data_IF_060087583539
#
_entry.id   IF_060087583539
#
_cell.length_a   1.000
_cell.length_b   1.000
_cell.length_c   1.000
_cell.angle_alpha   90.00
_cell.angle_beta   90.00
_cell.angle_gamma   90.00
#
_symmetry.space_group_name_H-M   'P 1'
#
loop_
_entity.id
_entity.type
_entity.pdbx_description
1 polymer ?
#
# COMPACT_ATOMS: atom_id res chain seq x y z
N UNK A 1 8.72 13.23 -16.50
CA UNK A 1 8.43 12.36 -15.02
C UNK A 1 7.41 11.06 -15.24
N UNK A 2 7.66 10.39 -14.75
CA UNK A 2 6.45 9.07 -14.88
C UNK A 2 6.41 7.78 -13.38
N UNK A 3 5.37 7.32 -13.56
CA UNK A 3 4.98 6.72 -12.12
C UNK A 3 5.38 5.06 -12.30
N UNK A 4 6.58 4.22 -11.54
CA UNK A 4 6.59 3.40 -11.96
C UNK A 4 6.26 1.97 -10.51
N UNK A 5 6.34 0.91 -10.37
CA UNK A 5 6.01 0.28 -9.13
C UNK A 5 6.68 -1.14 -9.91
N UNK A 6 8.04 -1.45 -8.64
CA UNK A 6 8.76 -2.50 -8.72
C UNK A 6 8.30 -3.13 -7.49
N UNK A 7 8.19 -4.56 -7.63
CA UNK A 7 7.34 -5.13 -6.49
C UNK A 7 7.69 -6.59 -6.58
N UNK A 8 6.99 -7.36 -5.86
CA UNK A 8 7.04 -9.02 -5.88
C UNK A 8 5.71 -8.90 -4.56
N UNK A 9 5.17 -10.30 -5.21
CA UNK A 9 3.86 -10.45 -4.51
C UNK A 9 3.54 -12.03 -4.20
N UNK A 10 2.85 -12.71 -2.89
CA UNK A 10 2.56 -13.86 -3.26
C UNK A 10 2.27 -15.04 -4.80
N UNK A 11 2.12 -14.06 -5.77
CA UNK A 11 1.54 -14.49 -7.04
C UNK A 11 3.18 -14.59 -8.20
N UNK A 12 4.25 -14.23 -7.36
CA UNK A 12 5.25 -14.07 -8.15
C UNK A 12 6.62 -14.54 -7.21
N UNK A 13 6.43 -14.42 -5.96
CA UNK A 13 7.61 -14.86 -5.43
C UNK A 13 6.99 -15.63 -4.11
N UNK A 14 7.83 -17.10 -3.93
CA UNK A 14 7.46 -17.73 -2.71
C UNK A 14 7.80 -16.97 -1.20
N UNK A 15 7.75 -17.28 -0.17
CA UNK A 15 7.61 -16.53 1.43
C UNK A 15 9.16 -16.92 1.51
N UNK A 16 10.15 -17.50 1.21
CA UNK A 16 11.58 -17.63 1.45
C UNK A 16 12.13 -16.12 0.79
N UNK A 17 11.47 -15.67 -0.27
CA UNK A 17 12.27 -14.78 -1.06
C UNK A 17 11.34 -13.89 -0.16
N UNK A 18 10.40 -13.20 0.05
CA UNK A 18 9.39 -12.73 0.38
C UNK A 18 9.73 -12.09 1.74
N UNK A 19 10.18 -12.91 2.42
CA UNK A 19 10.25 -12.85 4.23
C UNK A 19 11.68 -11.94 4.33
N UNK A 20 12.52 -12.18 3.29
CA UNK A 20 13.99 -11.39 3.29
C UNK A 20 13.93 -9.84 3.09
N UNK A 21 13.04 -9.51 2.04
CA UNK A 21 12.34 -8.25 1.71
C UNK A 21 11.51 -7.43 2.59
N UNK A 22 11.05 -8.06 3.37
CA UNK A 22 10.03 -7.71 4.66
C UNK A 22 10.62 -6.54 5.13
N UNK A 23 10.10 -5.46 5.20
CA UNK A 23 10.25 -4.04 5.33
C UNK A 23 9.66 -3.88 6.62
N UNK A 24 10.74 -4.06 7.92
CA UNK A 24 9.16 -3.43 9.30
C UNK A 24 9.44 -2.30 9.53
N UNK A 25 7.45 -1.35 10.01
CA UNK A 25 7.58 -0.21 10.76
C UNK A 25 8.61 0.32 10.70
N UNK A 26 9.07 0.01 11.66
CA UNK A 26 10.59 0.60 12.95
C UNK A 26 11.78 1.26 11.52
N UNK A 27 11.73 0.75 9.98
CA UNK A 27 13.00 0.54 9.11
C UNK A 27 12.39 1.45 7.79
N UNK A 28 11.19 1.69 8.06
CA UNK A 28 10.28 2.35 6.76
C UNK A 28 10.90 3.71 6.74
N UNK A 29 11.08 4.57 7.75
CA UNK A 29 11.84 5.62 7.64
C UNK A 29 12.84 5.79 6.80
N UNK A 30 13.95 4.83 7.31
CA UNK A 30 15.31 4.83 6.56
C UNK A 30 15.04 4.33 5.37
N UNK A 31 14.84 2.99 4.90
CA UNK A 31 13.75 3.06 3.56
C UNK A 31 13.70 3.71 2.56
N UNK A 32 13.00 4.68 2.85
CA UNK A 32 11.78 5.75 2.19
C UNK A 32 13.21 6.75 1.69
N UNK A 33 14.33 6.96 2.57
CA UNK A 33 15.36 7.98 2.50
C UNK A 33 16.29 7.91 1.46
N UNK A 34 16.79 6.18 1.81
CA UNK A 34 17.39 5.93 0.96
C UNK A 34 17.01 5.84 -0.48
N UNK A 35 16.01 5.82 -0.24
CA UNK A 35 14.92 5.39 -1.76
C UNK A 35 15.16 6.99 -2.35
N UNK A 36 14.40 7.71 -1.97
CA UNK A 36 14.80 9.16 -2.07
C UNK A 36 16.18 9.74 -2.12
N UNK A 37 17.30 9.35 -1.73
CA UNK A 37 18.62 9.09 -2.29
C UNK A 37 18.83 9.42 -3.53
N UNK A 38 18.24 8.62 -4.41
CA UNK A 38 18.72 7.87 -5.38
C UNK A 38 18.18 8.98 -6.48
N UNK A 39 19.29 9.28 -7.37
CA UNK A 39 19.15 10.52 -8.47
C UNK A 39 18.17 10.51 -9.32
N UNK A 40 17.54 9.39 -9.94
CA UNK A 40 15.95 9.39 -10.72
C UNK A 40 15.03 9.15 -10.12
N UNK A 41 14.72 9.26 -8.42
CA UNK A 41 14.02 9.15 -7.83
C UNK A 41 13.59 9.91 -7.43
N UNK A 42 12.15 11.00 -7.42
CA UNK A 42 11.65 11.86 -6.85
C UNK A 42 10.12 12.04 -5.64
N UNK A 43 9.35 11.01 -5.83
CA UNK A 43 8.54 10.56 -4.67
C UNK A 43 8.82 9.13 -4.60
N UNK A 44 8.67 8.17 -3.50
CA UNK A 44 8.59 7.03 -3.25
C UNK A 44 7.66 6.70 -2.21
N UNK A 45 7.34 5.33 -1.97
CA UNK A 45 6.13 5.20 -0.99
C UNK A 45 6.18 3.23 -1.29
N UNK A 46 6.22 3.05 0.10
CA UNK A 46 6.75 1.36 0.05
C UNK A 46 5.34 0.90 0.98
N UNK A 47 4.66 -0.23 0.08
CA UNK A 47 3.21 -1.10 0.43
C UNK A 47 4.56 -2.46 0.73
N UNK A 48 4.74 -2.70 2.12
CA UNK A 48 5.16 -3.72 2.51
C UNK A 48 4.06 -4.83 3.60
N UNK A 49 3.48 -5.79 3.05
CA UNK A 49 2.97 -6.95 3.60
C UNK A 49 3.54 -8.36 4.01
N UNK A 50 2.18 -9.07 4.51
CA UNK A 50 2.69 -10.49 4.53
C UNK A 50 2.61 -11.43 2.95
N UNK A 51 1.93 -10.46 1.67
CA UNK A 51 1.54 -10.93 0.72
C UNK A 51 2.70 -10.15 -0.23
N UNK A 52 3.12 -8.82 -0.35
CA UNK A 52 3.65 -8.20 -1.06
C UNK A 52 4.93 -7.21 -0.52
N UNK A 53 5.81 -6.56 -1.11
CA UNK A 53 6.75 -5.75 -0.76
C UNK A 53 6.40 -4.86 -2.48
N UNK A 54 6.07 -3.98 -2.24
CA UNK A 54 5.93 -2.98 -3.63
C UNK A 54 6.66 -1.17 -3.26
N UNK A 55 7.45 -0.84 -4.60
CA UNK A 55 8.04 0.29 -4.41
C UNK A 55 7.52 0.98 -5.21
N UNK A 56 6.32 2.02 -5.58
CA UNK A 56 5.96 3.01 -6.12
C UNK A 56 6.57 4.40 -6.15
N UNK A 57 7.25 4.50 -6.93
CA UNK A 57 8.03 5.82 -7.54
C UNK A 57 7.41 6.24 -8.56
N UNK A 58 7.91 7.79 -8.41
CA UNK A 58 8.05 8.64 -10.07
C UNK A 58 9.20 9.36 -9.83
N UNK A 59 9.64 8.90 -10.90
CA UNK A 59 11.16 8.58 -12.11
C UNK A 59 11.09 9.42 -12.90
N UNK A 60 12.37 10.47 -12.68
CA UNK A 60 12.70 11.36 -14.27
C UNK A 60 13.44 10.13 -15.30
N UNK A 61 13.74 9.57 -15.02
CA UNK A 61 14.58 8.36 -16.39
C UNK A 61 13.64 7.23 -16.23
N UNK A 62 13.13 6.35 -16.29
CA UNK A 62 12.21 5.34 -16.12
C UNK A 62 13.24 3.86 -16.01
N UNK A 63 14.19 3.95 -17.19
CA UNK A 63 14.61 2.73 -16.93
C UNK A 63 16.17 3.02 -16.13
N UNK A 64 16.14 4.15 -16.01
CA UNK A 64 17.48 4.09 -14.39
C UNK A 64 16.97 4.41 -13.00
N UNK A 65 15.43 4.73 -13.00
CA UNK A 65 14.96 5.03 -11.51
C UNK A 65 14.19 3.01 -11.56
N UNK A 66 13.80 2.30 -12.40
CA UNK A 66 14.01 1.22 -12.16
C UNK A 66 14.59 0.17 -11.86
N UNK A 67 15.78 0.47 -12.76
CA UNK A 67 17.25 -0.20 -11.91
C UNK A 67 17.77 0.29 -10.50
N UNK A 68 17.54 1.65 -10.13
CA UNK A 68 17.77 1.97 -8.95
C UNK A 68 16.70 1.18 -7.73
N UNK A 69 15.58 1.05 -8.06
CA UNK A 69 14.56 0.63 -6.98
C UNK A 69 14.97 -0.97 -7.09
N UNK A 70 15.48 -1.54 -8.14
CA UNK A 70 15.64 -2.97 -8.10
C UNK A 70 16.75 -2.93 -7.21
N UNK A 71 17.79 -2.45 -7.50
CA UNK A 71 19.41 -2.21 -6.92
C UNK A 71 19.08 -2.16 -5.30
N UNK A 72 18.39 -1.46 -4.73
CA UNK A 72 17.55 -1.15 -3.78
C UNK A 72 17.26 -2.20 -2.97
N UNK A 73 16.06 -3.41 -3.59
CA UNK A 73 15.44 -4.27 -3.04
C UNK A 73 16.51 -5.63 -3.06
N UNK A 74 17.96 -5.37 -4.03
CA UNK A 74 18.65 -6.91 -3.92
C UNK A 74 19.49 -6.38 -2.46
N UNK A 75 19.59 -5.01 -1.73
CA UNK A 75 20.80 -5.10 -1.41
C UNK A 75 20.00 -5.00 0.44
N UNK A 76 18.76 -4.93 -0.05
CA UNK A 76 17.85 -4.95 1.58
C UNK A 76 17.47 -6.22 1.72
N UNK A 77 17.33 -6.98 0.61
CA UNK A 77 17.23 -8.77 0.57
C UNK A 77 18.76 -9.70 0.91
N UNK A 78 19.49 -9.00 0.91
CA UNK A 78 21.04 -9.44 -0.02
C UNK A 78 20.80 -10.54 -0.45
N UNK A 79 19.98 -10.13 -1.52
CA UNK A 79 20.02 -11.79 -2.54
C UNK A 79 20.67 -10.99 -3.90
N UNK A 80 20.93 -11.80 -4.67
CA UNK A 80 22.28 -11.08 -6.13
C UNK A 80 20.99 -10.67 -6.84
N UNK A 81 20.74 -9.85 -7.74
CA UNK A 81 20.44 -9.27 -8.58
C UNK A 81 19.74 -10.29 -9.40
N UNK A 82 20.68 -11.02 -10.21
CA UNK A 82 20.26 -12.46 -11.28
C UNK A 82 19.25 -13.29 -10.32
N UNK A 83 19.18 -13.58 -9.15
CA UNK A 83 18.26 -14.25 -8.95
C UNK A 83 17.08 -13.23 -8.23
N UNK A 84 17.34 -12.00 -7.21
CA UNK A 84 15.92 -11.37 -7.52
C UNK A 84 15.18 -10.97 -8.62
N UNK A 85 15.11 -10.80 -9.58
CA UNK A 85 15.05 -9.96 -11.16
C UNK A 85 13.82 -11.14 -11.25
N UNK A 86 14.16 -12.62 -11.22
CA UNK A 86 13.10 -13.47 -11.88
C UNK A 86 11.87 -13.21 -11.06
N UNK A 87 11.55 -13.05 -9.68
CA UNK A 87 10.48 -12.76 -8.98
C UNK A 87 9.76 -11.07 -9.19
N UNK A 88 10.31 -10.58 -9.69
CA UNK A 88 10.28 -9.16 -9.51
C UNK A 88 9.31 -9.21 -10.70
N UNK A 89 7.96 -7.72 -10.39
CA UNK A 89 7.56 -7.48 -11.30
C UNK A 89 7.78 -5.75 -11.71
N UNK A 90 7.37 -5.36 -13.09
CA UNK A 90 7.31 -3.83 -12.91
C UNK A 90 6.35 -3.37 -14.27
N UNK A 91 5.28 -2.56 -13.62
CA UNK A 91 4.60 -1.64 -13.99
C UNK A 91 4.68 -0.33 -14.62
N UNK A 92 4.32 0.43 -15.45
CA UNK A 92 4.37 1.58 -15.67
C UNK A 92 3.33 2.23 -15.94
N UNK A 93 3.37 3.75 -15.48
CA UNK A 93 2.42 4.57 -15.45
C UNK A 93 1.13 4.12 -15.23
N UNK A 94 0.32 3.91 -16.27
CA UNK A 94 -1.23 3.87 -16.16
C UNK A 94 -1.24 2.02 -15.48
N UNK A 95 -0.15 1.22 -15.88
CA UNK A 95 -0.76 0.07 -15.48
C UNK A 95 -0.13 -0.04 -13.93
N UNK A 96 0.73 0.77 -13.31
CA UNK A 96 1.23 1.28 -12.07
C UNK A 96 0.26 2.20 -11.39
N UNK A 97 -0.62 2.95 -11.94
CA UNK A 97 -1.77 3.53 -11.58
C UNK A 97 -2.92 2.15 -11.05
N UNK A 98 -3.40 1.62 -12.17
CA UNK A 98 -4.92 0.32 -12.18
C UNK A 98 -3.95 -0.65 -11.20
N UNK A 99 -2.44 -1.14 -10.93
CA UNK A 99 -2.38 -2.19 -9.73
C UNK A 99 -2.76 -1.53 -8.62
N UNK A 100 -1.79 -0.19 -8.16
CA UNK A 100 -2.62 0.31 -6.74
C UNK A 100 -3.76 0.68 -6.78
N UNK A 101 -5.01 0.62 -7.49
CA UNK A 101 -6.39 0.41 -7.57
C UNK A 101 -6.70 -1.06 -7.34
N UNK A 102 -6.14 -1.73 -7.90
CA UNK A 102 -6.04 -3.14 -7.82
C UNK A 102 -6.48 -3.55 -6.42
N UNK A 103 -4.94 -3.25 -6.27
CA UNK A 103 -4.54 -3.76 -4.86
C UNK A 103 -5.14 -2.87 -3.61
N UNK A 104 -5.31 -1.84 -3.73
CA UNK A 104 -6.65 -0.89 -2.66
C UNK A 104 -8.05 -1.41 -2.55
N UNK A 105 -8.21 -1.90 -4.01
CA UNK A 105 -9.64 -2.89 -3.81
C UNK A 105 -9.83 -4.11 -3.20
N UNK A 106 -8.29 -4.80 -3.28
CA UNK A 106 -8.43 -6.06 -2.35
C UNK A 106 -8.26 -7.62 -3.99
N UNK A 107 -8.72 -6.85 -5.14
CA UNK A 107 -8.69 -7.80 -6.25
C UNK A 107 -7.05 -8.77 -6.45
N UNK A 108 -6.15 -7.78 -5.78
CA UNK A 108 -4.68 -8.64 -6.13
C UNK A 108 -3.96 -9.30 -4.93
N UNK A 109 -5.16 -9.43 -3.75
CA UNK A 109 -4.80 -10.06 -2.29
C UNK A 109 -4.87 -11.49 -2.51
N UNK A 110 -4.71 -11.79 -1.87
CA UNK A 110 -4.57 -14.21 -1.66
C UNK A 110 -5.92 -14.51 -1.26
N UNK A 111 -6.76 -13.30 -0.17
CA UNK A 111 -7.84 -13.77 -0.11
C UNK A 111 -8.94 -12.03 -0.96
N UNK A 112 -9.70 -12.61 -2.19
CA UNK A 112 -10.20 -11.53 -2.57
C UNK A 112 -10.98 -10.46 -1.96
N UNK A 113 -10.84 -8.75 -1.43
CA UNK A 113 -11.84 -8.92 -0.88
C UNK A 113 -11.59 -8.17 0.67
N UNK A 114 -10.12 -8.37 0.82
CA UNK A 114 -9.86 -8.46 2.52
C UNK A 114 -9.37 -6.81 2.82
N UNK A 115 -10.12 -6.75 3.53
CA UNK A 115 -10.28 -5.57 4.12
C UNK A 115 -8.79 -4.60 4.86
N UNK A 116 -7.97 -5.66 5.06
CA UNK A 116 -6.78 -5.12 5.61
C UNK A 116 -5.95 -4.07 4.84
N UNK A 117 -6.03 -4.81 3.47
CA UNK A 117 -5.35 -3.98 2.28
C UNK A 117 -5.64 -2.41 2.35
N UNK A 118 -6.75 -2.38 2.06
CA UNK A 118 -7.07 -0.59 1.91
C UNK A 118 -6.19 -0.34 3.07
N UNK A 119 -6.56 -0.44 4.80
CA UNK A 119 -5.69 -0.38 6.08
C UNK A 119 -4.09 -0.14 5.64
N UNK A 120 -4.20 -0.84 5.57
CA UNK A 120 -2.18 -0.97 4.45
C UNK A 120 -1.79 0.07 3.85
N UNK A 121 -2.71 0.35 2.62
CA UNK A 121 -2.36 1.69 1.70
C UNK A 121 -2.61 2.51 2.49
N UNK A 122 -4.00 3.30 3.66
CA UNK A 122 -4.03 4.24 4.25
C UNK A 122 -2.94 4.33 5.22
N UNK A 123 -1.99 3.43 5.73
CA UNK A 123 -0.89 3.42 6.59
C UNK A 123 0.28 3.74 6.23
N UNK A 124 0.84 3.52 4.81
CA UNK A 124 1.43 3.33 3.55
C UNK A 124 1.47 5.10 3.36
N UNK A 125 0.43 5.41 2.72
CA UNK A 125 0.32 6.92 2.46
C UNK A 125 0.67 7.92 3.75
N UNK A 126 0.37 7.52 5.09
CA UNK A 126 0.19 8.32 6.36
C UNK A 126 2.27 8.47 6.50
N UNK A 127 2.35 7.22 6.40
CA UNK A 127 4.07 7.02 6.47
C UNK A 127 5.07 7.73 5.53
N UNK A 128 4.32 7.97 4.35
CA UNK A 128 5.10 8.39 3.30
C UNK A 128 5.17 10.37 3.50
N UNK A 129 3.83 10.55 4.04
CA UNK A 129 3.59 11.80 4.25
C UNK A 129 4.45 12.39 5.03
N UNK A 130 4.67 11.77 6.39
CA UNK A 130 5.19 11.83 7.73
C UNK A 130 6.76 12.16 7.24
N UNK A 131 7.41 11.62 6.34
CA UNK A 131 8.49 11.39 6.18
C UNK A 131 9.14 12.54 4.52
N UNK A 132 7.95 13.00 4.52
CA UNK A 132 7.90 14.04 2.79
C UNK A 132 8.61 13.23 1.86
N UNK A 133 8.17 11.28 1.73
CA UNK A 133 8.37 10.64 0.68
C UNK A 133 7.72 10.65 -0.59
N UNK A 134 6.97 11.41 -0.34
CA UNK A 134 5.59 11.62 -1.19
C UNK A 134 5.53 13.36 -1.74
N UNK A 135 5.19 13.98 -2.65
CA UNK A 135 4.09 15.18 -3.09
C UNK A 135 3.34 15.00 -3.98
N UNK A 136 3.06 15.50 -4.63
CA UNK A 136 1.46 15.76 -5.75
C UNK A 136 1.12 14.66 -6.08
N UNK A 137 2.16 13.77 -6.89
CA UNK A 137 1.47 12.65 -8.04
C UNK A 137 1.30 11.51 -7.11
N UNK A 138 1.90 11.02 -5.86
CA UNK A 138 1.84 9.52 -4.93
C UNK A 138 0.81 10.66 -4.70
N UNK A 139 0.73 11.15 -3.77
CA UNK A 139 -0.12 11.45 -2.88
C UNK A 139 -1.67 11.63 -3.60
N UNK A 140 -1.94 12.37 -4.65
CA UNK A 140 -3.39 12.23 -5.62
C UNK A 140 -3.54 10.67 -5.67
N UNK A 141 -2.76 9.78 -6.11
CA UNK A 141 -2.48 8.31 -6.82
C UNK A 141 -3.40 7.90 -5.22
N UNK A 142 -2.61 7.77 -4.31
CA UNK A 142 -2.71 7.24 -2.86
C UNK A 142 -4.43 7.37 -2.36
N UNK A 143 -4.67 8.79 -2.18
CA UNK A 143 -5.91 9.27 -2.00
C UNK A 143 -6.50 8.38 -2.97
N UNK A 144 -6.89 8.58 -4.40
CA UNK A 144 -7.86 8.31 -5.34
C UNK A 144 -7.94 6.30 -5.06
N UNK A 145 -6.85 5.59 -4.98
CA UNK A 145 -6.52 4.57 -4.22
C UNK A 145 -7.26 3.99 -3.71
N UNK A 146 -7.23 4.78 -2.55
CA UNK A 146 -8.41 4.65 -1.06
C UNK A 146 -9.42 4.95 -1.28
N UNK A 147 -9.72 5.89 -2.34
CA UNK A 147 -11.19 6.03 -2.77
C UNK A 147 -12.25 5.50 -3.42
N UNK A 148 -11.51 4.57 -4.87
CA UNK A 148 -11.59 3.32 -5.44
C UNK A 148 -12.14 2.05 -4.70
N UNK A 149 -11.03 2.10 -3.68
CA UNK A 149 -11.31 0.55 -3.02
C UNK A 149 -12.26 0.48 -2.01
N UNK A 150 -12.85 1.60 -1.11
CA UNK A 150 -14.07 2.14 -0.65
C UNK A 150 -15.21 1.86 -1.93
N UNK A 151 -15.41 2.62 -2.71
CA UNK A 151 -16.23 2.45 -3.90
C UNK A 151 -16.45 1.24 -4.12
N UNK A 152 -15.67 0.44 -4.39
CA UNK A 152 -15.65 -1.49 -4.80
C UNK A 152 -16.54 -2.40 -3.44
N UNK A 153 -15.73 -1.89 -2.34
CA UNK A 153 -16.65 -2.40 -0.75
C UNK A 153 -17.55 -2.33 -0.70
N UNK A 154 -17.85 -0.72 -1.02
CA UNK A 154 -19.83 -0.52 -0.83
C UNK A 154 -20.61 -0.61 -1.99
N UNK A 155 -20.28 -0.86 -2.66
CA UNK A 155 -20.85 -1.05 -4.90
C UNK A 155 -20.81 -2.29 -5.04
N UNK A 156 -19.90 -3.01 -4.43
CA UNK A 156 -20.18 -4.60 -5.35
C UNK A 156 -19.89 -5.57 -3.78
N UNK A 157 -20.11 -6.75 -4.81
CA UNK A 157 -20.18 -8.01 -3.75
C UNK A 157 -19.03 -8.54 -3.32
N UNK A 158 -18.00 -7.68 -3.39
CA UNK A 158 -16.57 -7.65 -3.10
C UNK A 158 -16.69 -7.63 -1.32
N UNK A 159 -17.66 -6.93 -0.75
CA UNK A 159 -17.69 -6.49 0.70
C UNK A 159 -18.36 -7.49 1.44
N UNK A 160 -18.90 -7.73 0.93
CA UNK A 160 -19.70 -9.08 1.66
C UNK A 160 -19.18 -10.43 1.71
N UNK A 161 -18.43 -10.78 0.99
CA UNK A 161 -18.23 -12.22 1.20
C UNK A 161 -16.81 -12.54 1.39
N UNK A 162 -15.84 -11.58 1.98
CA UNK A 162 -14.16 -11.15 1.85
C UNK A 162 -13.86 -12.11 3.08
N UNK A 163 -13.39 -13.66 2.22
CA UNK A 163 -12.66 -14.66 3.50
C UNK A 163 -11.23 -13.49 3.99
N UNK A 164 -10.53 -14.00 5.04
CA UNK A 164 -10.08 -13.43 5.39
C UNK A 164 -8.70 -14.41 5.56
N UNK A 165 -7.51 -14.25 5.78
CA UNK A 165 -6.18 -14.91 5.66
C UNK A 165 -6.44 -16.12 7.12
N UNK A 166 -7.34 -15.49 8.31
CA UNK A 166 -7.27 -16.08 9.50
C UNK A 166 -8.14 -17.26 9.17
N UNK A 167 -9.31 -16.97 8.75
CA UNK A 167 -10.55 -17.96 8.24
C UNK A 167 -10.06 -18.70 7.24
N UNK A 168 -9.15 -18.77 6.11
CA UNK A 168 -8.22 -19.47 5.49
C UNK A 168 -7.88 -20.28 6.00
N UNK A 169 -6.37 -19.68 7.03
CA UNK A 169 -6.10 -20.84 8.22
C UNK A 169 -6.79 -21.85 8.74
N UNK A 170 -8.37 -21.15 9.56
CA UNK A 170 -8.73 -21.96 10.51
C UNK A 170 -9.38 -23.13 9.11
N UNK A 171 -10.36 -22.58 7.89
CA UNK A 171 -10.20 -23.89 6.95
C UNK A 171 -9.56 -24.93 6.83
N UNK A 172 -8.18 -24.05 6.71
CA UNK A 172 -7.11 -25.32 6.67
C UNK A 172 -6.75 -26.15 7.44
N UNK A 173 -7.02 -25.55 8.61
CA UNK A 173 -7.12 -26.72 9.96
C UNK A 173 -8.28 -27.70 9.98
N UNK A 174 -9.47 -27.03 9.92
CA UNK A 174 -10.65 -27.77 9.50
C UNK A 174 -10.39 -29.00 8.63
N UNK A 175 -9.91 -28.63 7.56
CA UNK A 175 -9.54 -29.79 6.36
C UNK A 175 -8.79 -30.79 6.43
N UNK A 176 -7.91 -30.67 7.43
CA UNK A 176 -6.78 -31.49 7.88
C UNK A 176 -7.20 -32.35 9.40
N UNK A 177 -8.14 -31.90 10.00
CA UNK A 177 -8.53 -32.41 10.97
C UNK A 177 -10.02 -33.01 11.29
N UNK A 178 -10.35 -34.19 12.05
CA UNK A 178 -11.75 -34.91 11.37
C UNK A 178 -12.80 -33.72 12.19
N UNK A 179 -12.44 -33.51 13.62
CA UNK A 179 -13.52 -32.46 14.03
C UNK A 179 -12.42 -31.31 15.04
N UNK A 180 -12.86 -29.96 14.85
CA UNK A 180 -12.12 -29.26 15.55
C UNK A 180 -11.99 -28.71 16.98
N UNK A 181 -13.81 -29.04 16.84
CA UNK A 181 -14.00 -28.86 18.43
C UNK A 181 -13.74 -29.64 19.69
N UNK A 182 -12.83 -30.82 19.36
CA UNK A 182 -11.96 -31.45 20.64
C UNK A 182 -10.99 -31.17 20.02
N UNK A 183 -9.90 -30.43 19.69
CA UNK A 183 -8.47 -29.79 19.57
C UNK A 183 -8.08 -28.86 20.57
N UNK A 184 -7.27 -29.09 21.34
CA UNK A 184 -6.79 -27.70 21.58
C UNK A 184 -5.83 -27.29 20.79
N UNK A 185 -6.21 -25.88 20.61
CA UNK A 185 -5.73 -24.70 20.07
C UNK A 185 -5.68 -23.51 20.66
N UNK A 186 -3.86 -23.55 20.12
CA UNK A 186 -2.80 -22.13 20.56
C UNK A 186 -2.63 -21.28 19.55
N UNK A 187 -3.15 -19.65 20.26
CA UNK A 187 -2.42 -18.75 19.39
C UNK A 187 -1.62 -18.30 19.68
N UNK A 188 -0.22 -17.99 19.14
CA UNK A 188 1.03 -17.12 19.81
C UNK A 188 0.76 -15.63 18.48
N UNK A 189 0.17 -14.48 19.55
CA UNK A 189 0.13 -13.32 19.25
C UNK A 189 -1.37 -13.20 19.57
N UNK A 190 -1.48 -11.63 20.31
CA UNK A 190 -2.77 -11.08 19.94
C UNK A 190 -2.92 -9.86 19.36
N UNK A 191 -3.27 -9.90 18.13
CA UNK A 191 -3.23 -8.82 17.34
C UNK A 191 -4.44 -8.69 16.75
N UNK A 192 -4.43 -8.03 15.39
CA UNK A 192 -5.87 -8.23 14.88
C UNK A 192 -5.69 -9.40 13.83
N UNK A 193 -5.12 -10.32 13.42
CA UNK A 193 -4.79 -11.82 13.07
C UNK A 193 -5.68 -12.39 13.86
N UNK A 194 -5.27 -12.96 14.88
CA UNK A 194 -5.92 -13.33 16.36
C UNK A 194 -7.42 -12.76 17.01
N UNK A 195 -7.65 -11.83 16.32
CA UNK A 195 -9.40 -11.56 16.89
C UNK A 195 -10.03 -12.65 15.50
N UNK A 196 -9.55 -12.16 14.53
CA UNK A 196 -9.92 -13.02 13.10
C UNK A 196 -9.79 -14.12 13.49
N UNK A 197 -9.12 -15.04 14.00
CA UNK A 197 -8.70 -16.16 14.18
C UNK A 197 -9.62 -17.09 15.17
N UNK A 198 -9.51 -16.53 16.66
CA UNK A 198 -10.83 -16.42 17.32
C UNK A 198 -12.03 -16.75 16.82
N UNK A 199 -12.50 -15.45 16.08
CA UNK A 199 -13.94 -16.05 15.48
C UNK A 199 -14.31 -16.62 14.93
N UNK A 200 -13.37 -17.50 14.19
CA UNK A 200 -13.42 -18.39 12.87
C UNK A 200 -13.46 -19.72 13.60
N UNK A 201 -12.44 -19.86 14.61
CA UNK A 201 -12.36 -21.30 15.48
C UNK A 201 -13.66 -21.28 15.97
N UNK A 202 -14.23 -20.26 16.88
CA UNK A 202 -15.57 -19.83 17.36
C UNK A 202 -17.20 -20.85 16.34
N UNK A 203 -16.91 -20.12 15.15
CA UNK A 203 -17.79 -20.25 14.28
C UNK A 203 -18.00 -21.82 13.70
N UNK A 204 -16.36 -22.70 13.98
CA UNK A 204 -16.50 -24.09 13.66
C UNK A 204 -16.71 -25.11 15.03
N UNK A 205 -17.17 -24.16 15.88
CA UNK A 205 -17.25 -25.24 17.43
C UNK A 205 -16.15 -25.26 18.59
N UNK A 206 -14.59 -24.98 18.20
CA UNK A 206 -13.36 -24.33 18.82
C UNK A 206 -13.84 -23.81 20.23
N UNK A 207 -13.57 -24.99 21.22
CA UNK A 207 -13.59 -24.01 22.60
C UNK A 207 -12.19 -24.06 23.34
N UNK A 208 -11.57 -24.62 23.62
CA UNK A 208 -10.07 -24.98 23.89
C UNK A 208 -9.45 -24.01 23.02
N UNK A 209 -9.18 -22.90 23.59
CA UNK A 209 -8.20 -21.95 22.81
C UNK A 209 -7.48 -20.89 23.91
N UNK A 210 -6.02 -21.37 23.92
CA UNK A 210 -5.07 -20.50 24.61
C UNK A 210 -4.32 -19.39 23.70
N UNK A 211 -4.72 -18.35 24.56
CA UNK A 211 -3.35 -16.88 23.63
C UNK A 211 -2.16 -16.87 24.20
N UNK A 212 -1.68 -17.14 23.69
CA UNK A 212 0.38 -16.92 24.18
C UNK A 212 0.78 -15.41 23.84
N UNK A 213 1.05 -14.77 24.68
CA UNK A 213 1.28 -12.95 23.83
C UNK A 213 2.22 -12.44 24.71
N UNK A 214 3.12 -11.52 24.37
CA UNK A 214 4.27 -10.70 25.46
C UNK A 214 3.65 -9.82 26.16
N UNK A 215 2.64 -9.14 25.32
CA UNK A 215 1.58 -8.36 26.32
C UNK A 215 -0.04 -8.99 27.29
N UNK A 216 0.09 -8.93 28.11
CA UNK A 216 -0.73 -9.60 29.42
C UNK A 216 -1.91 -8.76 28.76
N UNK A 217 -1.54 -7.38 28.87
CA UNK A 217 -2.68 -6.23 28.75
C UNK A 217 -3.14 -6.56 27.22
N UNK A 218 -2.54 -6.69 25.96
CA UNK A 218 -3.07 -7.04 24.87
C UNK A 218 -3.91 -8.55 24.78
N UNK A 219 -3.93 -9.50 25.58
CA UNK A 219 -4.11 -10.84 25.56
C UNK A 219 -5.52 -10.63 26.31
N UNK A 220 -5.86 -9.75 27.38
CA UNK A 220 -7.28 -9.53 28.32
C UNK A 220 -7.98 -8.71 27.78
N UNK A 221 -7.31 -7.76 26.50
CA UNK A 221 -8.61 -6.90 25.79
C UNK A 221 -8.76 -7.85 24.50
N UNK A 222 -7.91 -8.82 23.97
CA UNK A 222 -8.75 -9.71 23.31
C UNK A 222 -9.62 -10.82 23.81
N UNK A 223 -9.21 -10.97 24.70
CA UNK A 223 -10.57 -12.07 25.50
C UNK A 223 -11.65 -11.54 25.90
N UNK A 224 -11.52 -9.97 26.11
CA UNK A 224 -12.49 -9.36 26.89
C UNK A 224 -13.73 -9.02 25.90
N UNK A 225 -13.22 -9.11 24.21
CA UNK A 225 -14.00 -9.49 23.05
C UNK A 225 -15.00 -10.65 22.88
N UNK A 226 -14.84 -11.21 23.50
CA UNK A 226 -15.45 -13.04 23.49
C UNK A 226 -16.11 -13.42 24.81
N UNK A 227 -16.65 -12.80 25.97
CA UNK A 227 -17.00 -13.09 26.90
C UNK A 227 -17.66 -14.56 27.13
N UNK A 228 -17.77 -15.28 26.07
CA UNK A 228 -18.79 -16.57 26.52
C UNK A 228 -17.95 -17.76 25.95
N UNK A 229 -16.72 -16.73 25.45
CA UNK A 229 -15.76 -18.62 25.35
C UNK A 229 -14.23 -18.01 26.71
N UNK A 230 -14.39 -18.91 27.46
CA UNK A 230 -13.05 -18.82 29.01
C UNK A 230 -11.22 -18.95 27.72
N UNK A 231 -11.06 -18.07 27.04
CA UNK A 231 -9.81 -18.08 26.69
C UNK A 231 -8.45 -17.96 27.54
N UNK A 232 -7.69 -19.17 27.36
CA UNK A 232 -6.46 -19.19 28.32
C UNK A 232 -5.59 -18.34 28.20
N UNK A 233 -4.74 -17.37 28.88
CA UNK A 233 -4.02 -16.26 28.92
C UNK A 233 -2.62 -17.09 29.19
N UNK A 234 -1.81 -17.11 28.34
CA UNK A 234 -0.37 -17.45 28.90
C UNK A 234 0.67 -16.25 28.46
N UNK A 235 1.75 -16.04 29.00
CA UNK A 235 2.86 -15.44 29.23
C UNK A 235 3.76 -16.35 27.61
N UNK A 236 5.05 -15.71 27.21
CA UNK A 236 6.03 -15.76 26.47
C UNK A 236 6.65 -17.22 27.60
N UNK A 237 6.78 -17.26 28.86
CA UNK A 237 7.45 -18.04 29.36
C UNK A 237 6.98 -19.50 29.68
N UNK A 238 5.63 -19.46 29.43
CA UNK A 238 4.76 -20.47 29.18
C UNK A 238 4.46 -21.17 28.12
N UNK A 239 5.07 -20.51 26.81
CA UNK A 239 4.69 -20.36 25.55
C UNK A 239 5.23 -22.34 24.62
N UNK A 240 6.19 -22.58 25.11
CA UNK A 240 6.52 -23.85 24.94
C UNK A 240 5.72 -24.90 25.71
N UNK A 241 5.63 -24.92 26.75
CA UNK A 241 4.45 -25.58 27.37
C UNK A 241 3.22 -25.66 26.91
N UNK A 242 2.64 -24.33 26.66
CA UNK A 242 1.53 -24.33 26.25
C UNK A 242 1.45 -25.22 24.82
N UNK A 243 2.70 -24.83 23.76
CA UNK A 243 2.53 -25.33 22.30
C UNK A 243 2.91 -27.12 22.30
N UNK A 244 3.72 -27.40 23.35
CA UNK A 244 3.80 -29.03 23.91
C UNK A 244 2.32 -29.60 24.16
N UNK A 245 1.49 -28.61 24.89
CA UNK A 245 0.09 -29.51 25.13
C UNK A 245 -0.94 -29.12 24.01
N UNK A 246 -0.72 -28.29 22.77
CA UNK A 246 -1.59 -28.20 21.95
C UNK A 246 -1.67 -29.13 20.51
N UNK A 247 -2.91 -29.25 20.12
CA UNK A 247 -3.01 -30.07 18.39
C UNK A 247 -2.46 -29.16 17.67
N UNK A 248 -3.35 -27.73 17.83
CA UNK A 248 -3.34 -26.88 16.55
C UNK A 248 -2.64 -25.60 17.31
N UNK A 249 -1.35 -24.94 16.34
CA UNK A 249 -1.20 -23.78 16.89
C UNK A 249 -0.63 -22.50 15.62
N UNK A 250 -1.23 -21.79 15.91
CA UNK A 250 -1.35 -20.83 14.39
C UNK A 250 -0.50 -19.41 15.39
N UNK A 251 0.50 -19.04 14.08
CA UNK A 251 1.35 -17.84 14.95
C UNK A 251 0.92 -16.95 13.65
N UNK A 252 1.07 -15.92 14.48
CA UNK A 252 0.51 -14.28 14.27
C UNK A 252 0.64 -13.21 14.71
N UNK A 253 2.50 -13.14 15.29
CA UNK A 253 3.09 -12.27 15.53
C UNK A 253 3.73 -11.34 14.96
N UNK A 254 4.59 -10.28 15.47
CA UNK A 254 5.55 -9.12 14.29
C UNK A 254 6.78 -9.71 14.32
N UNK A 255 7.39 -10.81 14.97
CA UNK A 255 8.28 -11.10 15.34
C UNK A 255 9.39 -11.35 14.05
N UNK A 256 10.33 -10.99 13.71
CA UNK A 256 11.26 -11.00 12.63
C UNK A 256 12.35 -12.21 12.62
N UNK A 257 12.61 -12.98 13.42
CA UNK A 257 12.87 -13.74 13.77
C UNK A 257 11.72 -15.48 14.15
N UNK A 258 12.07 -16.78 13.35
CA UNK A 258 11.25 -17.34 13.74
C UNK A 258 11.42 -17.72 15.21
N UNK A 259 9.95 -18.03 16.00
CA UNK A 259 9.94 -18.40 17.06
C UNK A 259 9.61 -19.84 18.00
N UNK A 260 9.60 -20.68 17.04
CA UNK A 260 9.21 -21.94 17.00
C UNK A 260 10.48 -22.55 16.05
N UNK A 261 11.27 -23.43 16.39
CA UNK A 261 12.56 -24.01 15.55
C UNK A 261 12.12 -25.47 15.73
N UNK A 262 13.17 -25.76 15.32
CA UNK A 262 13.43 -27.53 15.51
C UNK A 262 13.94 -27.77 17.33
N UNK A 263 15.17 -27.00 17.27
CA UNK A 263 15.55 -26.79 18.63
C UNK A 263 14.61 -26.63 19.65
N UNK A 264 13.80 -25.50 20.01
CA UNK A 264 12.93 -25.87 21.10
C UNK A 264 11.64 -26.82 20.70
N UNK A 265 11.75 -27.24 20.22
CA UNK A 265 10.49 -28.04 19.88
C UNK A 265 10.96 -29.30 20.47
N UNK A 266 12.04 -30.22 20.14
CA UNK A 266 12.69 -31.40 20.48
C UNK A 266 13.38 -30.94 22.49
N UNK A 267 12.97 -29.64 22.53
CA UNK A 267 13.08 -29.42 24.54
C UNK A 267 12.11 -29.98 25.09
N UNK A 268 10.46 -30.00 24.51
CA UNK A 268 9.22 -30.00 24.88
C UNK A 268 9.00 -31.84 24.48
N UNK A 269 8.32 -31.98 25.56
CA UNK A 269 7.92 -33.31 25.46
C UNK A 269 6.24 -33.22 24.53
N UNK A 270 5.98 -32.76 23.35
CA UNK A 270 4.93 -32.70 22.31
C UNK A 270 3.77 -33.80 22.80
N UNK A 271 2.76 -33.86 23.44
CA UNK A 271 1.84 -34.34 24.23
C UNK A 271 0.67 -34.78 23.00
N UNK A 272 0.59 -34.45 21.91
CA UNK A 272 -0.33 -34.72 20.80
C UNK A 272 0.54 -35.57 19.84
N UNK A 273 -0.72 -36.50 19.27
CA UNK A 273 -0.10 -37.21 18.40
C UNK A 273 0.31 -36.80 16.74
N UNK A 274 0.04 -35.36 16.51
CA UNK A 274 0.57 -34.71 15.48
C UNK A 274 0.22 -33.33 15.77
N UNK A 275 1.50 -32.50 15.86
CA UNK A 275 1.20 -30.84 16.21
C UNK A 275 1.05 -30.67 15.05
N UNK A 276 -0.06 -29.42 14.70
CA UNK A 276 0.14 -28.62 13.65
C UNK A 276 0.68 -27.21 13.72
N UNK A 277 1.02 -26.86 12.81
CA UNK A 277 1.57 -25.29 13.30
C UNK A 277 0.74 -24.70 11.75
N UNK A 278 0.40 -23.67 12.01
CA UNK A 278 -0.10 -23.01 10.88
C UNK A 278 0.37 -21.45 11.26
N UNK A 279 1.23 -21.23 10.36
CA UNK A 279 2.02 -19.78 10.46
C UNK A 279 1.68 -18.64 9.24
N UNK A 280 0.59 -17.59 9.61
CA UNK A 280 0.04 -16.69 9.05
C UNK A 280 1.01 -15.02 9.35
N UNK A 281 2.07 -15.44 9.70
CA UNK A 281 2.83 -14.23 10.06
C UNK A 281 4.05 -14.10 8.44
N UNK A 282 4.63 -13.09 7.86
CA UNK A 282 5.73 -13.08 7.08
C UNK A 282 6.78 -11.11 8.06
N UNK A 283 7.93 -11.86 8.12
CA UNK A 283 8.57 -12.81 8.68
C UNK A 283 8.28 -14.21 9.47
N UNK A 284 8.65 -14.93 8.82
CA UNK A 284 7.90 -16.50 9.36
C UNK A 284 8.44 -16.56 10.63
N UNK A 285 7.60 -16.84 11.90
CA UNK A 285 7.56 -17.28 12.92
C UNK A 285 7.96 -18.99 13.37
N UNK A 286 7.27 -19.83 12.13
CA UNK A 286 7.90 -20.88 12.49
C UNK A 286 8.85 -20.94 11.49
N UNK A 287 10.08 -21.77 11.64
CA UNK A 287 11.31 -22.16 10.95
C UNK A 287 10.93 -22.94 9.80
N UNK A 288 11.87 -23.56 8.88
CA UNK A 288 11.47 -24.68 8.61
C UNK A 288 11.95 -26.12 8.44
N UNK A 289 13.20 -25.88 9.49
CA UNK A 289 13.30 -26.95 10.07
C UNK A 289 12.24 -27.58 11.33
N UNK A 290 11.51 -27.33 11.57
CA UNK A 290 10.39 -28.21 12.06
C UNK A 290 10.02 -29.05 11.34
N UNK A 291 9.65 -29.17 9.98
CA UNK A 291 9.46 -30.22 8.79
C UNK A 291 9.83 -31.22 9.16
N UNK A 292 11.49 -31.37 9.41
CA UNK A 292 12.17 -32.73 10.23
C UNK A 292 11.55 -33.56 10.85
N UNK A 293 11.22 -33.22 12.05
CA UNK A 293 10.45 -33.59 13.40
C UNK A 293 8.91 -34.37 12.81
N UNK A 294 9.26 -35.87 12.65
CA UNK A 294 8.05 -36.85 12.23
C UNK A 294 6.48 -36.18 12.67
N UNK A 295 6.33 -35.72 13.88
CA UNK A 295 5.31 -35.62 14.84
C UNK A 295 4.41 -34.18 14.19
N UNK A 296 5.68 -33.55 13.87
CA UNK A 296 5.04 -31.47 13.08
C UNK A 296 5.01 -31.37 12.00
N UNK A 297 3.44 -31.24 11.22
CA UNK A 297 3.23 -30.56 10.38
C UNK A 297 3.26 -29.01 10.09
N UNK A 298 3.73 -28.47 9.38
CA UNK A 298 3.71 -26.50 9.87
C UNK A 298 3.65 -26.48 8.06
N UNK A 299 2.58 -25.52 7.85
CA UNK A 299 2.33 -24.74 7.33
C UNK A 299 1.95 -23.33 7.02
N UNK A 300 2.90 -22.50 6.16
CA UNK A 300 2.67 -20.77 5.90
C UNK A 300 1.63 -20.65 4.82
N UNK A 301 1.74 -19.06 4.79
CA UNK A 301 1.01 -18.35 3.83
C UNK A 301 0.71 -18.14 2.38
N UNK A 302 1.54 -19.44 1.94
CA UNK A 302 1.52 -20.02 0.56
C UNK A 302 0.48 -21.09 0.48
N UNK A 303 0.40 -21.92 1.32
CA UNK A 303 -0.04 -23.09 1.66
C UNK A 303 -1.33 -22.80 1.76
N UNK A 304 -2.29 -21.45 2.37
CA UNK A 304 -3.52 -21.62 2.19
C UNK A 304 -4.31 -21.04 0.76
N UNK A 305 -3.34 -20.84 -0.17
CA UNK A 305 -3.88 -20.76 -1.53
C UNK A 305 -4.73 -22.17 -2.00
N UNK A 306 -4.65 -22.96 -1.70
CA UNK A 306 -5.28 -24.41 -2.09
C UNK A 306 -6.82 -24.23 -1.37
N UNK A 307 -6.55 -23.72 0.05
CA UNK A 307 -8.23 -23.82 0.65
C UNK A 307 -8.63 -22.51 0.15
N UNK A 308 -8.16 -21.40 -0.43
CA UNK A 308 -8.90 -20.29 -0.78
C UNK A 308 -9.13 -20.58 -2.06
N UNK A 309 -8.61 -21.22 -2.91
CA UNK A 309 -9.29 -21.39 -4.05
C UNK A 309 -10.61 -22.14 -4.57
N UNK A 310 -11.41 -22.17 -3.26
CA UNK A 310 -12.52 -23.12 -3.61
C UNK A 310 -13.86 -22.93 -4.48
N UNK A 311 -13.68 -21.66 -4.08
CA UNK A 311 -15.09 -20.23 -4.91
C UNK A 311 -14.79 -19.51 -5.77
N UNK A 312 -13.63 -20.05 -6.54
CA UNK A 312 -13.41 -19.24 -8.37
C UNK A 312 -14.21 -18.84 -9.13
N UNK A 313 -15.20 -19.23 -9.14
CA UNK A 313 -16.48 -18.69 -10.19
C UNK A 313 -16.95 -17.38 -9.93
N UNK A 314 -17.72 -17.36 -8.31
CA UNK A 314 -18.39 -16.11 -8.03
C UNK A 314 -16.92 -15.23 -7.92
N UNK A 315 -15.49 -15.30 -7.21
CA UNK A 315 -14.58 -14.64 -7.28
C UNK A 315 -14.43 -13.78 -8.52
N UNK A 316 -14.69 -14.52 -10.00
CA UNK A 316 -14.75 -13.85 -11.44
C UNK A 316 -15.56 -12.97 -11.77
N UNK A 317 -16.74 -13.75 -11.01
CA UNK A 317 -18.05 -12.30 -11.40
C UNK A 317 -17.70 -10.92 -10.31
N UNK A 318 -17.48 -11.31 -9.08
CA UNK A 318 -16.89 -10.51 -8.35
C UNK A 318 -16.03 -9.22 -8.53
N UNK A 319 -14.86 -10.01 -9.26
CA UNK A 319 -13.50 -9.13 -9.53
C UNK A 319 -13.69 -8.40 -10.95
N UNK A 320 -14.67 -8.75 -11.93
CA UNK A 320 -15.35 -8.36 -13.05
C UNK A 320 -16.16 -6.76 -12.64
N UNK A 321 -16.99 -7.06 -11.65
CA UNK A 321 -17.35 -5.85 -11.44
C UNK A 321 -16.82 -4.53 -10.79
N UNK A 322 -16.07 -5.03 -9.81
CA UNK A 322 -14.77 -3.80 -9.40
C UNK A 322 -13.89 -3.41 -10.61
N UNK A 323 -13.75 -3.93 -11.60
CA UNK A 323 -12.65 -3.88 -12.45
C UNK A 323 -13.37 -2.81 -13.60
N UNK A 324 -14.55 -2.90 -13.67
CA UNK A 324 -15.32 -1.65 -14.42
C UNK A 324 -15.07 -0.52 -13.92
N UNK A 325 -15.45 -0.88 -12.16
CA UNK A 325 -15.38 0.62 -11.44
C UNK A 325 -13.97 1.03 -11.41
N UNK A 326 -12.97 0.44 -10.83
CA UNK A 326 -11.47 0.85 -11.02
C UNK A 326 -10.81 1.31 -12.85
N UNK A 327 -11.65 0.80 -13.79
CA UNK A 327 -11.22 1.57 -15.41
C UNK A 327 -12.03 3.28 -15.03
N UNK A 328 -12.81 3.57 -14.42
CA UNK A 328 -13.46 4.61 -14.54
C UNK A 328 -12.36 5.84 -13.49
N UNK A 329 -11.81 5.16 -12.23
CA UNK A 329 -10.88 5.95 -11.64
C UNK A 329 -9.78 5.70 -12.31
N UNK A 330 -9.13 5.16 -13.40
CA UNK A 330 -7.90 5.11 -13.77
C UNK A 330 -8.34 6.40 -15.10
N UNK A 331 -8.67 6.06 -15.30
CA UNK A 331 -9.22 7.53 -16.52
C UNK A 331 -9.36 8.87 -15.75
N UNK A 332 -9.88 8.71 -14.67
CA UNK A 332 -9.98 10.33 -13.74
C UNK A 332 -8.35 10.81 -13.92
N UNK A 333 -7.92 9.11 -13.17
CA UNK A 333 -6.32 9.94 -12.85
C UNK A 333 -5.75 10.46 -14.31
N UNK A 334 -5.51 9.66 -15.06
CA UNK A 334 -5.40 10.39 -16.78
C UNK A 334 -5.51 11.32 -16.99
N UNK A 335 -7.09 11.92 -16.92
CA UNK A 335 -7.22 13.27 -17.51
C UNK A 335 -6.38 14.12 -16.52
N UNK A 336 -6.59 13.80 -15.00
CA UNK A 336 -6.25 14.88 -14.21
C UNK A 336 -4.58 15.20 -14.29
N UNK A 337 -3.52 13.30 -14.62
CA UNK A 337 -2.16 13.35 -14.61
C UNK A 337 -2.22 14.62 -16.04
N UNK A 338 -2.85 13.90 -17.04
CA UNK A 338 -2.53 14.95 -18.08
C UNK A 338 -2.44 16.97 -18.36
N UNK A 339 -3.53 16.64 -17.44
CA UNK A 339 -4.02 18.09 -16.74
C UNK A 339 -2.67 18.98 -16.19
N UNK A 340 -2.04 18.41 -15.78
CA UNK A 340 -0.42 18.76 -14.91
C UNK A 340 0.34 19.60 -16.48
N UNK A 341 0.49 19.09 -17.60
CA UNK A 341 1.13 19.46 -18.15
C UNK A 341 1.06 20.95 -19.04
N UNK A 342 -0.26 21.37 -18.33
CA UNK A 342 -0.54 22.77 -18.87
C UNK A 342 -0.26 24.25 -17.48
N UNK A 343 0.33 23.46 -16.40
CA UNK A 343 1.07 23.78 -15.12
C UNK A 343 2.28 25.21 -15.60
N UNK A 344 2.99 23.91 -16.30
CA UNK A 344 4.14 25.31 -16.59
C UNK A 344 4.10 26.65 -17.02
N UNK A 345 3.59 25.77 -18.58
CA UNK A 345 2.80 27.31 -19.42
C UNK A 345 1.93 28.46 -18.84
N UNK A 346 1.02 27.79 -18.05
CA UNK A 346 0.18 28.77 -17.12
C UNK A 346 0.69 29.74 -16.21
N UNK A 347 1.69 29.04 -15.50
CA UNK A 347 2.87 29.86 -14.41
C UNK A 347 3.88 30.73 -15.42
N UNK A 348 4.78 30.63 -16.84
CA UNK A 348 5.20 31.51 -17.48
C UNK A 348 4.43 32.19 -17.89
N UNK A 349 2.97 32.03 -18.09
CA UNK A 349 2.21 33.30 -18.51
C UNK A 349 1.87 34.07 -17.46
N UNK A 350 1.58 33.56 -16.64
CA UNK A 350 1.00 34.65 -15.46
C UNK A 350 2.57 35.42 -15.27
N UNK A 351 3.06 35.14 -14.63
CA UNK A 351 4.26 35.76 -13.99
C UNK A 351 4.66 36.84 -15.30
N UNK A 352 5.04 36.41 -17.10
CA UNK A 352 4.90 37.56 -17.90
C UNK A 352 4.43 39.10 -18.13
N UNK A 353 2.75 38.37 -17.40
CA UNK A 353 1.59 39.38 -17.34
C UNK A 353 1.68 40.01 -16.12
N UNK A 354 2.55 39.93 -15.49
CA UNK A 354 2.32 40.48 -14.15
C UNK A 354 3.30 41.10 -13.79
N UNK A 355 5.14 40.82 -14.64
CA UNK A 355 6.10 41.52 -14.91
C UNK A 355 5.30 42.71 -16.13
N UNK A 356 4.48 42.66 -17.19
CA UNK A 356 4.07 43.86 -17.40
C UNK A 356 3.33 44.69 -16.64
N UNK A 357 2.13 44.34 -15.92
CA UNK A 357 1.30 44.91 -14.96
C UNK A 357 2.37 45.83 -13.84
N UNK A 358 3.30 45.24 -13.56
CA UNK A 358 4.25 45.92 -12.92
C UNK A 358 4.88 46.98 -13.15
N UNK A 359 5.70 46.93 -14.27
CA UNK A 359 6.24 48.18 -15.19
C UNK A 359 5.31 48.96 -15.63
N UNK A 360 3.44 48.51 -15.67
CA UNK A 360 2.89 49.52 -16.45
C UNK A 360 2.29 50.47 -15.37
N UNK A 361 2.11 49.85 -14.17
CA UNK A 361 2.12 51.13 -12.78
C UNK A 361 3.30 51.80 -12.35
N UNK A 362 4.44 51.30 -12.18
CA UNK A 362 5.82 51.72 -12.01
C UNK A 362 5.37 53.21 -12.81
N UNK A 363 5.77 52.77 -14.16
CA UNK A 363 4.94 54.13 -15.25
C UNK A 363 4.03 54.81 -14.92
N UNK A 364 3.36 55.02 -14.30
CA UNK A 364 1.89 55.66 -13.81
C UNK A 364 1.73 56.23 -13.03
N UNK A 365 3.10 55.43 -12.18
CA UNK A 365 2.77 55.94 -10.35
C UNK A 365 3.94 57.55 -10.90
N UNK A 366 4.79 57.16 -11.88
CA UNK A 366 6.03 57.89 -12.15
C UNK A 366 5.41 59.38 -12.63
N UNK A 367 4.29 59.33 -13.29
CA UNK A 367 3.88 60.08 -13.95
C UNK A 367 2.94 61.01 -13.01
N UNK A 368 2.00 60.60 -12.07
CA UNK A 368 0.94 60.93 -11.39
C UNK A 368 1.37 62.26 -10.40
N UNK A 369 2.86 62.37 -10.16
CA UNK A 369 3.35 63.18 -8.98
C UNK A 369 3.09 62.27 -7.68
N UNK A 370 3.89 62.72 -6.75
CA UNK A 370 4.31 61.86 -5.65
C UNK A 370 3.27 61.98 -4.59
N UNK A 371 2.76 62.99 -4.27
CA UNK A 371 0.73 63.34 -3.33
C UNK A 371 0.21 62.38 -3.91
N UNK A 372 0.08 62.19 -4.92
CA UNK A 372 -1.09 61.58 -5.83
C UNK A 372 -1.04 60.01 -6.04
N UNK A 373 0.46 59.63 -6.03
CA UNK A 373 0.68 58.11 -6.11
C UNK A 373 0.65 57.69 -4.84
N UNK A 374 0.56 58.32 -3.90
CA UNK A 374 0.98 57.30 -2.44
C UNK A 374 -0.62 57.39 -2.10
N UNK A 375 -1.82 58.10 -2.20
CA UNK A 375 -2.75 58.14 -2.05
C UNK A 375 -3.66 57.34 -2.46
N UNK A 376 -3.42 57.23 -3.90
CA UNK A 376 -4.52 56.69 -4.87
C UNK A 376 -3.50 55.14 -5.13
N UNK A 377 -2.25 54.84 -4.75
CA UNK A 377 -1.31 53.55 -5.26
C UNK A 377 -2.02 52.12 -5.11
N UNK A 378 -2.78 51.77 -4.00
CA UNK A 378 -3.56 50.94 -3.77
C UNK A 378 -4.89 50.66 -4.42
N UNK A 379 -5.31 51.66 -4.88
CA UNK A 379 -6.48 51.88 -6.08
C UNK A 379 -6.26 51.14 -7.06
N UNK A 380 -4.98 51.84 -7.66
CA UNK A 380 -4.81 52.00 -8.65
C UNK A 380 -3.74 49.98 -9.07
N UNK A 381 -3.17 49.79 -8.26
CA UNK A 381 -3.36 48.38 -7.73
C UNK A 381 -4.27 47.12 -8.11
N UNK A 382 -5.15 47.53 -7.15
CA UNK A 382 -5.95 46.52 -7.06
C UNK A 382 -6.95 46.61 -8.48
N UNK A 383 -6.98 47.95 -9.02
CA UNK A 383 -7.55 48.33 -10.55
C UNK A 383 -6.88 47.25 -11.64
N UNK A 384 -5.48 47.45 -11.39
CA UNK A 384 -4.50 46.85 -12.68
C UNK A 384 -4.59 45.01 -12.23
N UNK A 385 -4.63 44.78 -11.27
CA UNK A 385 -4.61 43.26 -10.72
C UNK A 385 -5.80 42.34 -11.13
N UNK A 386 -6.84 43.12 -10.84
CA UNK A 386 -8.71 42.73 -11.29
C UNK A 386 -8.46 42.61 -12.99
N UNK A 387 -7.85 43.32 -13.75
CA UNK A 387 -7.74 43.63 -15.07
C UNK A 387 -7.00 42.73 -15.38
N UNK A 388 -5.73 41.87 -15.01
CA UNK A 388 -4.55 41.04 -15.20
C UNK A 388 -5.81 39.89 -14.72
N UNK A 389 -6.51 39.61 -13.31
CA UNK A 389 -7.01 38.25 -13.41
C UNK A 389 -7.98 37.91 -14.28
N UNK A 390 -8.72 39.13 -14.46
CA UNK A 390 -9.81 38.67 -15.52
C UNK A 390 -9.67 38.55 -16.86
N UNK A 391 -8.55 38.80 -17.61
CA UNK A 391 -7.56 38.37 -18.85
C UNK A 391 -6.74 37.18 -18.58
N UNK A 392 -6.61 36.18 -17.27
CA UNK A 392 -6.35 35.28 -17.24
C UNK A 392 -6.87 34.39 -17.08
N UNK A 393 -8.04 34.74 -16.55
CA UNK A 393 -9.07 33.49 -15.29
C UNK A 393 -9.96 32.40 -16.79
N UNK A 394 -10.45 33.41 -18.06
CA UNK A 394 -11.08 32.64 -19.09
C UNK A 394 -10.09 31.71 -19.91
N UNK A 395 -8.54 32.00 -20.23
CA UNK A 395 -8.10 31.35 -21.02
C UNK A 395 -7.34 30.55 -19.93
N UNK A 396 -7.02 30.18 -18.64
CA UNK A 396 -6.54 29.12 -17.83
C UNK A 396 -7.69 28.03 -17.63
N UNK A 397 -8.84 28.39 -17.41
CA UNK A 397 -9.85 27.58 -17.11
C UNK A 397 -10.07 26.54 -18.60
N UNK A 398 -9.89 27.32 -19.82
CA UNK A 398 -10.42 26.66 -20.99
C UNK A 398 -9.14 25.87 -21.58
N UNK A 399 -7.96 25.54 -21.18
CA UNK A 399 -6.97 25.05 -21.28
C UNK A 399 -6.86 23.89 -20.48
N UNK A 400 -6.52 23.84 -19.11
CA UNK A 400 -7.39 23.21 -18.21
C UNK A 400 -8.32 22.10 -18.38
N UNK A 401 -9.81 22.79 -19.06
CA UNK A 401 -11.01 22.15 -19.08
C UNK A 401 -10.75 21.17 -20.37
N UNK A 402 -9.89 21.62 -21.13
CA UNK A 402 -10.16 21.23 -22.95
C UNK A 402 -8.84 19.60 -22.67
N UNK A 403 -9.96 18.53 -23.12
CA UNK A 403 -9.88 17.14 -23.11
C UNK A 403 -9.00 16.78 -24.50
N UNK A 404 -9.27 16.91 -25.45
CA UNK A 404 -8.62 16.52 -26.56
C UNK A 404 -6.71 16.91 -26.68
N UNK A 405 -6.31 15.80 -26.82
CA UNK A 405 -4.53 16.07 -26.18
C UNK A 405 -3.69 16.94 -27.50
N UNK A 406 -4.10 17.14 -28.39
CA UNK A 406 -3.95 17.82 -29.71
C UNK A 406 -4.20 19.27 -29.90
N UNK A 407 -5.70 19.05 -29.65
CA UNK A 407 -6.23 20.79 -29.63
C UNK A 407 -5.27 21.33 -28.17
N UNK A 408 -5.66 20.56 -26.76
CA UNK A 408 -4.22 21.24 -25.56
C UNK A 408 -3.08 21.35 -26.07
N UNK A 409 -2.47 20.76 -26.96
CA UNK A 409 -0.80 20.89 -27.30
C UNK A 409 -0.82 22.26 -27.98
N UNK A 410 -2.16 22.12 -28.93
CA UNK A 410 -2.12 23.42 -30.38
C UNK A 410 -2.22 24.59 -29.17
N UNK A 411 -3.38 24.49 -28.58
CA UNK A 411 -3.36 25.24 -27.41
C UNK A 411 -2.09 25.73 -26.77
N UNK A 412 -1.56 25.43 -26.01
CA UNK A 412 0.00 25.17 -25.37
C UNK A 412 0.96 26.19 -26.65
N UNK A 413 1.22 25.45 -27.47
CA UNK A 413 2.14 26.14 -27.98
C UNK A 413 1.96 27.16 -28.93
N UNK A 414 -0.01 27.79 -28.87
CA UNK A 414 -0.15 28.86 -29.52
C UNK A 414 -0.02 30.46 -28.63
N UNK A 415 -0.03 30.13 -27.31
CA UNK A 415 0.32 30.47 -26.30
C UNK A 415 1.84 31.04 -25.95
N UNK A 416 2.30 29.86 -25.91
CA UNK A 416 4.02 30.25 -25.89
C UNK A 416 4.65 30.89 -27.25
N UNK A 417 3.81 30.60 -28.41
CA UNK A 417 4.68 31.27 -29.75
C UNK A 417 3.87 32.98 -29.25
N UNK A 418 2.43 33.10 -29.15
CA UNK A 418 1.89 34.40 -29.16
C UNK A 418 2.60 35.92 -27.83
N UNK A 419 2.73 34.47 -26.88
CA UNK A 419 3.51 35.24 -25.21
C UNK A 419 4.84 35.48 -25.37
N UNK A 420 5.99 34.50 -26.37
CA UNK A 420 7.02 34.25 -26.10
C UNK A 420 7.49 33.47 -25.03
N UNK A 421 6.65 32.55 -24.25
CA UNK A 421 7.06 32.35 -23.23
C UNK A 421 7.91 30.77 -23.31
N UNK A 422 9.14 31.42 -22.33
CA UNK A 422 10.39 30.17 -22.34
C UNK A 422 9.95 29.26 -20.87
N UNK A 423 9.26 28.17 -21.57
CA UNK A 423 8.78 26.85 -20.32
C UNK A 423 9.75 26.28 -20.36
N UNK A 424 10.95 26.62 -19.17
CA UNK A 424 11.99 25.40 -18.58
C UNK A 424 11.84 23.81 -19.20
N UNK A 425 12.72 23.20 -19.06
CA UNK A 425 11.93 21.65 -19.50
C UNK A 425 12.18 21.13 -17.74
N UNK A 426 11.72 21.58 -16.99
CA UNK A 426 11.35 21.23 -15.32
C UNK A 426 10.32 20.50 -15.29
N UNK A 427 9.94 19.92 -16.37
CA UNK A 427 8.61 18.49 -16.42
C UNK A 427 8.09 17.80 -17.11
N UNK A 428 9.50 17.59 -18.03
CA UNK A 428 9.77 16.66 -19.15
C UNK A 428 9.49 15.20 -18.64
#
# INVERSE_FOLDING_TARGET
>A
MNIAVVGLSHKTAPVEIREKLSIPEAKIESALTHLKGYPHIQEVAIISTCNRLEIYAVVTDTEKGVVEITQFLAEIGHIPLNVLRRYLFTLLHQDAVRHLLRVSAGLESLVLGEGQILAQVKNTHKLAQKYNSISQLLDRLFKQAMTAGKRVRTETSIGTGAVSISSAAVELAHAKVTDLSSKKIAIIGAGKMSRLLVTHLLAKGSQQIAIVNRSQRRAEELAREFPNLPLQLYGLEEMMATVAASDIVFTSTGATEPILTKNLLTEVTITATSLMLIDISVPRNVHTDVKELAQVQAFNVDDLKAVVAANQESRRQMAREAEALLEQEVEAFELWWRSLDTVPTISCLRSKIEDIREQELEKALSRLGTEFAEKHQEVIEAMTRGIVNKILHEPMVQLRAQQDIEARKRCLQSLQMLFNLSVGEEYS
#
